data_IF_794846477741
#
_entry.id   IF_794846477741
#
_cell.length_a   1.000
_cell.length_b   1.000
_cell.length_c   1.000
_cell.angle_alpha   90.00
_cell.angle_beta   90.00
_cell.angle_gamma   90.00
#
_symmetry.space_group_name_H-M   'P 1'
#
loop_
_entity.id
_entity.type
_entity.pdbx_description
1 polymer ?
#
# COMPACT_ATOMS: atom_id res chain seq x y z
N UNK A 1 -2.48 2.67 -32.26
CA UNK A 1 -0.87 2.17 -32.37
C UNK A 1 0.03 1.59 -32.30
N UNK A 2 0.41 1.25 -33.64
CA UNK A 2 1.34 -0.07 -33.54
C UNK A 2 2.44 -0.62 -33.42
N UNK A 3 2.97 -1.72 -32.03
CA UNK A 3 3.91 -1.59 -31.42
C UNK A 3 4.71 -2.81 -31.73
N UNK A 4 4.61 -3.09 -33.50
CA UNK A 4 5.45 -4.05 -33.78
C UNK A 4 6.89 -4.12 -33.91
N UNK A 5 7.28 -2.96 -33.85
CA UNK A 5 8.52 -2.76 -33.88
C UNK A 5 9.44 -1.82 -32.67
N UNK A 6 8.85 -2.12 -31.58
CA UNK A 6 9.20 -1.83 -30.52
C UNK A 6 10.11 -2.51 -29.79
N UNK A 7 11.47 -2.19 -30.07
CA UNK A 7 12.71 -3.23 -29.72
C UNK A 7 12.53 -2.61 -27.66
N UNK A 8 11.82 -4.07 -27.58
CA UNK A 8 11.70 -4.00 -26.05
C UNK A 8 12.83 -4.33 -25.21
N UNK A 9 13.36 -3.62 -24.20
CA UNK A 9 14.71 -3.99 -23.54
C UNK A 9 14.95 -5.27 -22.54
N UNK A 10 15.79 -6.31 -22.84
CA UNK A 10 15.90 -7.35 -22.36
C UNK A 10 16.18 -7.11 -20.84
N UNK A 11 14.88 -6.83 -20.11
CA UNK A 11 15.34 -6.56 -18.20
C UNK A 11 15.73 -8.01 -18.01
N UNK A 12 16.83 -8.07 -17.29
CA UNK A 12 17.14 -9.56 -16.96
C UNK A 12 16.34 -10.20 -16.15
N UNK A 13 15.80 -11.60 -16.26
CA UNK A 13 14.78 -12.00 -15.81
C UNK A 13 14.75 -12.05 -14.24
N UNK A 14 13.29 -11.70 -13.88
CA UNK A 14 13.62 -11.50 -12.19
C UNK A 14 13.76 -12.73 -11.36
N UNK A 15 15.42 -13.19 -11.49
CA UNK A 15 15.69 -13.95 -10.43
C UNK A 15 15.00 -13.52 -8.81
N UNK A 16 15.73 -14.38 -7.68
CA UNK A 16 15.07 -14.37 -6.26
C UNK A 16 15.74 -13.15 -5.97
N UNK A 17 16.67 -11.87 -6.24
CA UNK A 17 16.60 -10.47 -5.75
C UNK A 17 15.49 -9.96 -6.44
N UNK A 18 14.93 -9.86 -7.46
CA UNK A 18 13.48 -9.43 -8.19
C UNK A 18 12.36 -9.31 -7.20
N UNK A 19 12.24 -10.85 -6.89
CA UNK A 19 11.32 -11.26 -6.28
C UNK A 19 11.29 -10.33 -4.58
N UNK A 20 12.44 -10.81 -4.22
CA UNK A 20 13.23 -10.07 -2.84
C UNK A 20 12.58 -8.61 -2.86
N UNK A 21 12.76 -7.68 -4.13
CA UNK A 21 12.65 -6.63 -3.89
C UNK A 21 11.22 -6.50 -3.80
N UNK A 22 10.59 -6.76 -4.56
CA UNK A 22 8.98 -6.97 -4.93
C UNK A 22 7.95 -7.29 -3.47
N UNK A 23 8.57 -7.76 -2.44
CA UNK A 23 8.26 -8.30 -1.19
C UNK A 23 8.56 -7.61 -0.70
N UNK A 24 9.67 -6.92 -0.31
CA UNK A 24 10.01 -5.41 0.36
C UNK A 24 9.28 -4.32 0.12
N UNK A 25 9.05 -4.18 -1.12
CA UNK A 25 8.09 -3.51 -1.43
C UNK A 25 6.60 -3.20 -1.34
N UNK A 26 6.39 -4.14 -1.52
CA UNK A 26 4.91 -4.68 -1.14
C UNK A 26 4.58 -4.76 0.25
N UNK A 27 5.14 -5.11 0.87
CA UNK A 27 5.28 -5.81 2.21
C UNK A 27 5.48 -4.33 3.53
N UNK A 28 6.57 -3.33 2.49
CA UNK A 28 6.68 -1.86 3.39
C UNK A 28 5.63 -1.23 3.22
N UNK A 29 5.48 -1.28 2.12
CA UNK A 29 3.88 0.02 1.89
C UNK A 29 2.84 -0.74 2.67
N UNK A 30 2.55 -1.90 2.28
CA UNK A 30 1.82 -2.42 3.68
C UNK A 30 1.67 -2.22 5.19
N UNK A 31 2.43 -2.47 5.16
CA UNK A 31 2.98 -2.17 7.19
C UNK A 31 2.54 -0.13 7.39
N UNK A 32 3.33 0.18 5.89
CA UNK A 32 3.45 1.55 6.57
C UNK A 32 1.60 2.37 6.14
N UNK A 33 0.73 1.59 5.37
CA UNK A 33 -0.79 1.85 5.12
C UNK A 33 -1.50 0.92 6.50
N UNK A 34 -0.83 -0.18 6.84
CA UNK A 34 -1.98 -0.30 8.02
C UNK A 34 -1.03 0.46 9.47
N UNK A 35 -0.50 0.99 9.69
CA UNK A 35 -0.09 1.71 10.89
C UNK A 35 -0.82 3.07 10.59
N UNK A 36 -0.70 3.77 9.97
CA UNK A 36 -0.90 5.19 9.47
C UNK A 36 -2.14 5.16 8.81
N UNK A 37 -3.08 4.30 8.82
CA UNK A 37 -4.87 4.33 8.69
C UNK A 37 -5.27 4.32 9.72
N UNK A 38 -4.53 4.29 11.09
CA UNK A 38 -5.39 3.81 12.47
C UNK A 38 -5.24 5.58 12.88
N UNK A 39 -5.41 6.28 13.15
CA UNK A 39 -5.25 7.25 13.80
C UNK A 39 -6.15 7.11 15.02
N UNK A 40 -5.63 6.92 16.21
CA UNK A 40 -6.26 7.45 17.36
C UNK A 40 -6.55 8.85 18.07
N UNK A 41 -7.89 9.63 18.33
CA UNK A 41 -7.58 10.30 18.92
C UNK A 41 -7.43 10.17 20.06
N UNK A 42 -6.77 11.62 20.54
CA UNK A 42 -6.82 11.41 22.02
C UNK A 42 -7.60 11.24 23.07
N UNK A 43 -8.02 10.28 23.89
CA UNK A 43 -9.17 9.70 24.38
C UNK A 43 -9.53 10.89 25.32
N UNK A 44 -10.62 11.44 25.06
CA UNK A 44 -11.44 12.29 25.77
C UNK A 44 -12.26 12.94 25.15
N UNK A 45 -13.38 12.80 25.73
CA UNK A 45 -14.87 13.84 26.05
C UNK A 45 -16.24 13.68 24.79
N UNK A 46 -15.63 13.39 23.61
CA UNK A 46 -16.66 12.71 22.46
C UNK A 46 -16.14 12.07 21.37
N UNK A 47 -15.67 10.91 21.92
CA UNK A 47 -15.01 9.67 20.94
C UNK A 47 -15.82 9.10 19.56
N UNK A 48 -16.03 10.45 18.73
CA UNK A 48 -16.36 9.70 17.49
C UNK A 48 -15.19 8.43 17.02
N UNK A 49 -15.40 7.57 16.62
CA UNK A 49 -14.84 6.76 16.59
C UNK A 49 -14.84 6.69 14.76
N UNK A 50 -14.10 7.46 13.58
CA UNK A 50 -13.87 7.29 12.90
C UNK A 50 -13.52 6.53 12.05
N UNK A 51 -13.55 5.57 10.98
CA UNK A 51 -12.86 4.15 10.36
C UNK A 51 -13.05 5.12 8.81
N UNK A 52 -11.26 4.90 8.37
CA UNK A 52 -11.16 5.80 6.88
C UNK A 52 -11.96 4.60 5.78
N UNK A 53 -12.85 3.78 6.05
CA UNK A 53 -13.36 3.16 5.05
C UNK A 53 -15.02 3.35 5.36
N UNK A 54 -15.41 3.07 6.65
CA UNK A 54 -16.81 2.62 6.70
C UNK A 54 -16.82 4.93 7.31
N UNK A 55 -16.79 5.47 7.70
CA UNK A 55 -16.54 6.79 8.03
C UNK A 55 -16.67 6.84 9.59
N UNK A 56 -17.99 7.73 10.22
CA UNK A 56 -18.50 7.87 11.44
C UNK A 56 -19.49 6.75 11.78
N UNK A 57 -18.82 5.62 12.65
CA UNK A 57 -19.80 4.63 13.52
C UNK A 57 -20.61 5.61 14.36
N UNK A 58 -22.14 4.92 13.78
CA UNK A 58 -23.13 5.31 14.59
C UNK A 58 -23.24 5.15 16.21
N UNK A 59 -22.40 3.87 16.40
CA UNK A 59 -22.14 3.35 17.78
C UNK A 59 -20.74 2.66 17.73
#
# INVERSE_FOLDING_TARGET
>A
MNFNNVRVPKVPGGGAASALVKVAVLGGLGLYAATHSLYNVEGGHRAIVFNRIVGIKDK
#
